data_IF_893929736873
#
_entry.id   IF_893929736873
#
_cell.length_a   1.000
_cell.length_b   1.000
_cell.length_c   1.000
_cell.angle_alpha   90.00
_cell.angle_beta   90.00
_cell.angle_gamma   90.00
#
_symmetry.space_group_name_H-M   'P 1'
#
loop_
_entity.id
_entity.type
_entity.pdbx_description
1 polymer ?
#
# COMPACT_ATOMS: atom_id res chain seq x y z
N UNK A 1 15.22 -38.65 52.68
CA UNK A 1 15.11 -38.53 51.88
C UNK A 1 13.93 -37.75 51.00
N UNK A 2 14.16 -36.81 50.15
CA UNK A 2 13.24 -35.60 49.72
C UNK A 2 12.26 -36.76 48.90
N UNK A 3 10.66 -36.06 49.08
CA UNK A 3 10.21 -36.40 47.65
C UNK A 3 8.44 -35.06 48.14
N UNK A 4 8.48 -34.09 47.19
CA UNK A 4 8.11 -33.13 46.83
C UNK A 4 6.39 -33.44 46.98
N UNK A 5 5.50 -31.96 47.16
CA UNK A 5 4.67 -31.94 47.10
C UNK A 5 4.42 -31.52 46.02
N UNK A 6 3.14 -31.97 45.23
CA UNK A 6 2.46 -30.70 44.14
C UNK A 6 2.77 -30.52 42.79
N UNK A 7 2.28 -30.30 41.55
CA UNK A 7 1.98 -29.28 40.31
C UNK A 7 1.02 -29.75 40.08
N UNK A 8 -0.77 -29.26 39.97
CA UNK A 8 -1.74 -29.54 39.70
C UNK A 8 -1.67 -28.38 38.46
N UNK A 9 -1.69 -29.01 37.36
CA UNK A 9 -1.54 -28.19 35.79
C UNK A 9 -2.69 -26.89 36.04
N UNK A 10 -1.76 -25.99 36.20
CA UNK A 10 -2.47 -25.08 35.21
C UNK A 10 -2.73 -24.71 33.87
N UNK A 11 -3.78 -24.59 33.01
CA UNK A 11 -3.62 -24.91 31.92
C UNK A 11 -3.98 -22.99 31.64
N UNK A 12 -2.58 -22.51 31.45
CA UNK A 12 -2.87 -21.20 31.17
C UNK A 12 -3.37 -21.23 29.77
N UNK A 13 -4.34 -20.41 29.59
CA UNK A 13 -4.65 -20.27 28.08
C UNK A 13 -4.72 -18.68 27.79
N UNK A 14 -3.20 -19.07 26.63
CA UNK A 14 -3.08 -17.62 26.48
C UNK A 14 -3.67 -17.27 25.27
N UNK A 15 -4.90 -16.15 26.04
CA UNK A 15 -5.34 -15.33 24.67
C UNK A 15 -4.71 -14.36 24.07
N UNK A 16 -4.07 -14.79 23.12
CA UNK A 16 -3.78 -14.16 21.75
C UNK A 16 -4.78 -13.40 21.59
N UNK A 17 -4.66 -12.19 22.11
CA UNK A 17 -5.37 -10.94 21.63
C UNK A 17 -5.04 -10.66 20.31
N UNK A 18 -5.43 -10.88 19.54
CA UNK A 18 -5.37 -10.58 17.93
C UNK A 18 -5.26 -8.67 18.37
N UNK A 19 -4.36 -8.33 17.99
CA UNK A 19 -4.33 -6.97 18.00
C UNK A 19 -4.94 -6.80 16.49
N UNK A 20 -6.35 -6.36 16.24
CA UNK A 20 -6.99 -5.99 15.13
C UNK A 20 -6.54 -4.84 14.89
N UNK A 21 -5.73 -4.41 13.95
CA UNK A 21 -5.50 -3.43 13.07
C UNK A 21 -6.85 -3.44 12.37
N UNK A 22 -7.35 -1.77 12.63
CA UNK A 22 -8.66 -1.32 12.06
C UNK A 22 -8.04 -1.72 10.72
N UNK A 23 -8.61 -2.95 10.14
CA UNK A 23 -8.79 -3.11 8.53
C UNK A 23 -9.80 -2.19 8.05
N UNK A 24 -9.25 -1.37 7.03
CA UNK A 24 -10.12 -0.56 6.31
C UNK A 24 -11.32 -1.48 5.74
N UNK A 25 -12.83 -1.31 6.15
CA UNK A 25 -13.82 -2.11 5.88
C UNK A 25 -14.43 -2.34 4.27
N UNK A 26 -14.22 -1.66 3.59
CA UNK A 26 -13.59 -0.83 2.49
C UNK A 26 -12.92 -1.45 1.37
N UNK A 27 -12.00 -2.45 2.08
CA UNK A 27 -10.41 -2.81 1.23
C UNK A 27 -11.05 -3.81 0.44
N UNK A 28 -10.84 -3.62 -0.99
CA UNK A 28 -11.42 -4.73 -2.06
C UNK A 28 -10.44 -5.79 -2.64
N UNK A 29 -8.93 -5.22 -2.49
CA UNK A 29 -7.60 -5.63 -2.53
C UNK A 29 -6.57 -5.97 -1.44
N UNK A 30 -6.34 -7.08 -1.06
CA UNK A 30 -5.26 -7.64 0.12
C UNK A 30 -3.92 -7.64 -0.41
N UNK A 31 -3.24 -7.47 0.17
CA UNK A 31 -1.53 -8.39 0.25
C UNK A 31 -0.73 -7.89 1.35
N UNK A 32 -0.27 -9.85 1.54
CA UNK A 32 0.82 -10.33 2.39
C UNK A 32 2.10 -9.93 2.37
N UNK A 33 2.62 -9.00 2.96
CA UNK A 33 3.83 -9.13 2.69
C UNK A 33 5.24 -9.63 2.90
N UNK A 34 5.96 -10.21 2.10
CA UNK A 34 6.91 -11.44 1.36
C UNK A 34 8.37 -10.60 1.97
N UNK A 35 9.01 -11.89 2.66
CA UNK A 35 10.67 -11.66 2.98
C UNK A 35 11.05 -10.65 1.27
N UNK A 36 11.61 -9.37 1.99
CA UNK A 36 12.57 -8.91 0.60
C UNK A 36 11.60 -7.49 -0.18
N UNK A 37 10.64 -7.72 0.30
CA UNK A 37 9.00 -6.68 -0.63
C UNK A 37 9.65 -6.00 -0.06
N UNK A 38 9.93 -4.51 -0.74
CA UNK A 38 9.70 -3.45 -0.86
C UNK A 38 8.37 -2.72 -1.49
N UNK A 39 7.83 -1.15 -1.32
CA UNK A 39 6.90 -0.95 -1.74
C UNK A 39 6.79 -0.86 -3.30
N UNK A 40 7.97 -0.11 -4.10
CA UNK A 40 7.73 -0.01 -5.76
C UNK A 40 7.53 -1.53 -6.15
N UNK A 41 8.02 -2.42 -5.39
CA UNK A 41 8.11 -4.02 -6.20
C UNK A 41 6.76 -4.67 -5.66
N UNK A 42 5.87 -4.31 -4.47
CA UNK A 42 4.73 -4.42 -4.13
C UNK A 42 3.48 -4.01 -5.36
N UNK A 43 3.75 -2.65 -5.94
CA UNK A 43 3.22 -2.07 -6.78
C UNK A 43 3.23 -1.90 -8.32
N UNK A 44 4.46 -2.89 -8.51
CA UNK A 44 4.68 -2.59 -9.56
C UNK A 44 3.67 -4.61 -10.04
N UNK A 45 4.05 -5.49 -9.01
CA UNK A 45 3.50 -6.64 -9.31
C UNK A 45 2.34 -6.76 -8.93
N UNK A 46 1.77 -6.21 -8.08
CA UNK A 46 0.27 -5.85 -7.42
C UNK A 46 -0.88 -5.54 -8.17
N UNK A 47 -0.84 -4.20 -9.32
CA UNK A 47 -1.40 -3.59 -10.28
C UNK A 47 -1.77 -2.12 -8.98
N UNK A 48 -0.80 -1.31 -8.26
CA UNK A 48 -1.84 -1.16 -7.34
C UNK A 48 -0.26 0.88 -7.42
N UNK A 49 -0.97 1.95 -7.82
CA UNK A 49 0.28 3.01 -7.29
C UNK A 49 0.87 3.07 -6.68
N UNK A 50 2.85 3.43 -6.49
CA UNK A 50 3.05 3.54 -4.99
C UNK A 50 1.86 4.36 -4.22
N UNK A 51 1.79 5.95 -4.98
CA UNK A 51 0.83 6.68 -3.98
C UNK A 51 -0.01 6.18 -2.94
N UNK A 52 -1.21 5.05 -3.90
CA UNK A 52 -2.11 4.53 -3.62
C UNK A 52 -1.66 3.76 -2.03
N UNK A 53 -0.69 2.61 -2.32
CA UNK A 53 -0.53 1.92 -1.55
C UNK A 53 0.34 2.76 -0.17
N UNK A 54 0.50 3.49 -0.53
CA UNK A 54 1.01 4.20 1.12
C UNK A 54 -0.07 4.94 1.52
N UNK A 55 -1.23 5.56 0.70
CA UNK A 55 -1.98 6.31 1.00
C UNK A 55 -3.06 5.64 1.96
N UNK A 56 -3.32 4.56 1.59
CA UNK A 56 -4.51 3.55 1.85
C UNK A 56 -4.03 2.55 3.41
N UNK A 57 -2.65 2.99 3.49
CA UNK A 57 -1.88 2.26 4.63
C UNK A 57 -1.16 3.24 5.40
N UNK A 58 -1.26 4.27 5.33
CA UNK A 58 -0.43 6.01 6.07
C UNK A 58 -0.67 5.56 7.64
N UNK A 59 -1.80 4.76 8.04
CA UNK A 59 -1.73 4.37 9.66
C UNK A 59 -0.51 3.41 10.06
N UNK A 60 -0.20 1.98 9.12
CA UNK A 60 0.89 1.66 9.56
C UNK A 60 2.24 1.79 8.76
N UNK A 61 2.36 2.01 7.14
CA UNK A 61 3.49 2.22 6.24
C UNK A 61 3.66 3.54 6.75
N UNK A 62 4.98 4.35 6.90
CA UNK A 62 5.50 5.40 6.85
C UNK A 62 5.55 5.82 5.64
N UNK A 63 6.07 7.45 5.38
CA UNK A 63 5.83 7.91 4.21
C UNK A 63 6.91 7.43 3.03
N UNK A 64 7.83 6.71 3.77
CA UNK A 64 9.14 6.40 2.80
C UNK A 64 9.17 4.50 2.15
N UNK A 65 7.90 4.07 2.91
CA UNK A 65 7.79 2.65 3.05
C UNK A 65 9.21 1.73 3.52
N UNK A 66 9.55 2.50 4.62
CA UNK A 66 11.10 1.90 5.23
C UNK A 66 10.48 0.78 6.47
N UNK A 67 9.37 0.49 6.57
CA UNK A 67 9.05 0.20 7.94
C UNK A 67 7.85 -1.19 7.85
N UNK A 68 8.47 -1.79 6.59
CA UNK A 68 7.23 -2.97 5.76
C UNK A 68 8.11 -4.30 7.04
N UNK A 69 7.12 -5.16 7.41
CA UNK A 69 6.98 -5.99 8.03
C UNK A 69 6.89 -7.27 7.04
N UNK A 70 7.14 -8.56 6.93
CA UNK A 70 6.75 -9.80 6.41
C UNK A 70 5.75 -10.42 6.81
N UNK A 71 4.69 -10.72 6.72
CA UNK A 71 3.26 -11.15 7.03
C UNK A 71 2.58 -9.84 7.27
N UNK A 72 2.70 -9.04 7.17
CA UNK A 72 1.55 -8.04 7.22
C UNK A 72 1.19 -7.62 6.18
N UNK A 73 -0.06 -7.54 6.61
CA UNK A 73 -1.31 -7.44 5.79
C UNK A 73 -1.25 -5.63 5.20
N UNK A 74 -1.52 -5.48 3.87
CA UNK A 74 -1.48 -4.18 3.49
C UNK A 74 -2.71 -4.40 2.39
N UNK A 75 -3.48 -2.99 2.55
CA UNK A 75 -4.48 -3.12 1.50
C UNK A 75 -4.16 -2.30 -0.12
N UNK A 76 -4.47 -3.18 -0.93
CA UNK A 76 -3.94 -2.51 -2.39
C UNK A 76 -4.92 -1.21 -2.85
N UNK A 77 -6.48 -1.43 -2.45
CA UNK A 77 -7.31 -0.59 -2.96
C UNK A 77 -8.82 -0.76 -1.92
N UNK A 78 -9.35 0.22 -2.22
CA UNK A 78 -10.43 0.79 -1.32
C UNK A 78 -11.61 0.60 -2.10
N UNK A 79 -12.72 0.00 -2.22
CA UNK A 79 -14.06 0.47 -3.20
C UNK A 79 -14.42 1.82 -3.34
N UNK A 80 -14.36 1.87 -4.90
CA UNK A 80 -14.58 2.75 -5.56
C UNK A 80 -13.38 3.86 -5.18
N UNK A 81 -11.99 3.50 -4.94
CA UNK A 81 -10.71 4.40 -4.98
C UNK A 81 -10.05 3.78 -5.37
N UNK A 82 -10.04 2.56 -6.05
CA UNK A 82 -8.95 1.88 -6.35
C UNK A 82 -8.53 2.26 -8.20
N UNK A 83 -7.04 2.55 -7.88
CA UNK A 83 -6.69 2.35 -9.17
C UNK A 83 -5.34 1.33 -9.47
N UNK A 84 -6.19 0.43 -10.50
CA UNK A 84 -5.97 -0.85 -10.90
C UNK A 84 -4.63 -0.87 -12.26
N UNK A 85 -5.50 0.74 -12.92
CA UNK A 85 -4.69 0.62 -14.30
C UNK A 85 -3.14 1.53 -13.92
N UNK A 86 -2.46 1.10 -14.15
CA UNK A 86 -1.32 1.71 -13.30
C UNK A 86 0.32 1.63 -14.74
N UNK A 87 1.07 2.32 -14.72
CA UNK A 87 2.58 2.40 -15.32
C UNK A 87 3.39 2.01 -14.21
N UNK A 88 4.37 1.42 -14.79
CA UNK A 88 5.95 1.80 -13.57
C UNK A 88 6.88 2.13 -14.63
N UNK A 89 7.13 3.39 -14.00
CA UNK A 89 8.17 4.66 -14.69
C UNK A 89 9.75 3.50 -15.17
N UNK A 90 9.81 3.79 -16.39
CA UNK A 90 11.31 3.25 -16.82
C UNK A 90 12.36 4.45 -17.05
N UNK A 91 13.39 4.19 -17.23
CA UNK A 91 15.00 5.29 -17.67
C UNK A 91 14.09 6.06 -18.59
N UNK A 92 14.51 7.09 -18.46
CA UNK A 92 14.12 8.08 -19.49
C UNK A 92 12.28 8.50 -19.66
N UNK A 93 11.59 8.22 -18.98
CA UNK A 93 10.05 7.92 -18.74
C UNK A 93 9.72 9.74 -18.05
N UNK A 94 8.86 10.35 -18.64
CA UNK A 94 8.67 11.47 -18.15
C UNK A 94 7.23 11.25 -18.17
N UNK A 95 6.31 12.33 -17.33
CA UNK A 95 4.94 12.38 -17.11
C UNK A 95 3.52 13.18 -18.10
N UNK A 96 4.26 13.12 -19.35
CA UNK A 96 3.51 14.01 -20.73
C UNK A 96 3.82 12.70 -21.79
N UNK A 97 4.58 12.04 -21.60
CA UNK A 97 4.94 10.61 -22.56
C UNK A 97 4.12 9.07 -21.91
N UNK A 98 4.05 9.41 -20.06
CA UNK A 98 3.27 8.45 -19.71
C UNK A 98 1.74 8.37 -19.90
N UNK A 99 1.47 10.00 -19.49
CA UNK A 99 0.10 10.28 -19.70
C UNK A 99 -0.22 10.32 -20.96
N UNK A 100 0.35 10.15 -22.26
CA UNK A 100 -0.27 10.43 -23.96
C UNK A 100 -0.16 8.64 -24.05
N UNK A 101 0.68 8.03 -23.50
CA UNK A 101 0.93 6.33 -23.73
C UNK A 101 -0.57 5.69 -23.40
N UNK A 102 -0.92 6.42 -22.13
CA UNK A 102 -1.87 5.60 -21.42
C UNK A 102 -3.84 6.60 -21.94
N UNK A 103 -3.24 7.60 -22.41
CA UNK A 103 -4.67 7.96 -23.07
C UNK A 103 -5.42 8.93 -22.23
N UNK A 104 -4.48 9.30 -20.74
CA UNK A 104 -4.77 10.19 -19.81
C UNK A 104 -4.21 11.90 -20.71
N UNK A 105 -4.46 12.85 -19.70
CA UNK A 105 -3.94 13.91 -19.41
C UNK A 105 -3.36 13.91 -18.32
N UNK A 106 -2.06 15.37 -18.77
CA UNK A 106 -1.06 14.81 -17.13
C UNK A 106 -1.34 16.34 -16.32
N UNK A 107 -2.64 16.24 -16.31
CA UNK A 107 -3.08 16.94 -14.87
C UNK A 107 -4.17 15.97 -14.61
N UNK A 108 -4.55 14.78 -14.83
CA UNK A 108 -5.27 13.85 -14.07
C UNK A 108 -4.30 12.93 -14.08
N UNK A 109 -3.10 12.83 -14.82
CA UNK A 109 -2.18 11.77 -14.45
C UNK A 109 -1.47 12.23 -12.52
N UNK A 110 -1.18 13.79 -12.67
CA UNK A 110 -0.35 14.19 -11.68
C UNK A 110 -1.69 14.16 -10.65
N UNK A 111 -3.06 14.48 -10.98
CA UNK A 111 -4.23 14.45 -9.89
C UNK A 111 -4.53 13.07 -8.98
N UNK A 112 -3.83 12.19 -9.69
CA UNK A 112 -3.73 10.72 -9.49
C UNK A 112 -2.84 10.26 -8.76
N UNK A 113 -1.71 11.11 -8.64
CA UNK A 113 -0.50 10.67 -7.95
C UNK A 113 0.25 11.85 -7.48
N UNK A 114 -0.59 12.22 -6.23
CA UNK A 114 -0.38 13.37 -5.29
C UNK A 114 1.01 13.47 -4.60
N UNK A 115 2.02 12.11 -4.74
CA UNK A 115 3.39 11.90 -4.65
C UNK A 115 4.45 12.63 -5.68
N UNK A 116 3.78 12.62 -7.02
CA UNK A 116 4.16 13.81 -8.33
C UNK A 116 4.34 14.83 -8.01
N UNK A 117 5.33 15.52 -8.11
CA UNK A 117 5.28 16.84 -7.99
C UNK A 117 4.86 17.68 -9.34
N UNK A 118 4.32 19.29 -9.27
CA UNK A 118 3.68 19.70 -10.22
C UNK A 118 4.74 19.78 -11.86
N UNK A 119 5.70 19.82 -11.73
CA UNK A 119 6.74 20.06 -12.55
C UNK A 119 6.88 17.94 -13.49
N UNK A 120 6.23 16.95 -12.51
CA UNK A 120 7.17 16.00 -12.96
C UNK A 120 8.61 15.27 -12.85
N UNK A 121 8.90 16.34 -11.52
CA UNK A 121 10.53 16.34 -11.58
C UNK A 121 11.54 15.07 -10.70
N UNK A 122 10.30 14.64 -9.92
CA UNK A 122 10.71 13.76 -8.73
C UNK A 122 9.89 12.25 -9.13
N UNK A 123 9.59 11.80 -10.21
CA UNK A 123 9.80 10.42 -10.43
C UNK A 123 10.79 9.85 -11.00
N UNK A 124 11.04 8.59 -11.00
CA UNK A 124 12.50 7.58 -10.70
C UNK A 124 12.00 6.26 -11.18
N UNK A 125 13.08 5.41 -11.72
CA UNK A 125 12.41 4.02 -12.17
C UNK A 125 11.82 2.87 -11.31
N UNK A 126 11.08 2.37 -11.11
CA UNK A 126 10.46 1.10 -10.49
C UNK A 126 9.45 1.99 -9.97
N UNK A 127 8.85 3.38 -9.81
CA UNK A 127 8.23 3.88 -9.36
C UNK A 127 7.02 3.41 -9.89
N UNK A 128 5.27 3.42 -9.36
CA UNK A 128 4.32 2.89 -9.80
C UNK A 128 3.37 4.12 -9.73
N UNK A 129 2.99 4.50 -10.99
CA UNK A 129 1.82 6.08 -11.26
C UNK A 129 1.00 5.28 -12.01
N UNK A 130 -0.67 5.70 -10.91
CA UNK A 130 -2.14 5.53 -11.35
C UNK A 130 -1.57 6.67 -12.70
N UNK A 131 -2.58 5.03 -13.76
CA UNK A 131 -2.55 6.10 -15.14
C UNK A 131 -4.01 5.92 -15.22
N UNK A 132 -5.06 5.81 -14.84
CA UNK A 132 -6.62 6.08 -15.04
C UNK A 132 -7.12 7.55 -16.15
N UNK A 133 -7.78 7.34 -16.73
CA UNK A 133 -8.23 8.50 -17.22
C UNK A 133 -9.31 9.17 -16.74
N UNK A 134 -9.70 8.56 -15.83
CA UNK A 134 -10.65 9.39 -14.58
C UNK A 134 -9.64 9.94 -13.23
N UNK A 135 -10.48 10.76 -12.17
CA UNK A 135 -9.85 11.06 -11.34
C UNK A 135 -10.04 10.66 -10.40
N UNK A 136 -9.06 9.75 -9.27
CA UNK A 136 -9.40 9.06 -8.55
C UNK A 136 -9.64 9.78 -7.10
N UNK A 137 -10.99 9.21 -6.56
CA UNK A 137 -11.07 9.86 -5.21
C UNK A 137 -10.59 9.73 -4.02
N UNK A 138 -9.26 9.88 -3.67
CA UNK A 138 -8.86 9.15 -2.91
C UNK A 138 -9.20 10.31 -1.50
N UNK A 139 -10.30 9.67 -0.97
CA UNK A 139 -10.75 10.19 0.58
C UNK A 139 -9.78 9.36 1.33
N UNK A 140 -9.51 10.28 2.08
CA UNK A 140 -9.04 9.67 3.59
C UNK A 140 -10.19 9.20 4.42
N UNK A 141 -10.97 8.38 4.02
CA UNK A 141 -11.88 7.44 5.42
C UNK A 141 -10.75 7.64 6.92
N UNK A 142 -10.90 8.73 6.81
CA UNK A 142 -10.62 8.76 8.48
C UNK A 142 -11.89 7.71 9.32
N UNK A 143 -11.57 7.13 9.47
CA UNK A 143 -12.32 6.19 10.81
C UNK A 143 -11.59 7.12 11.71
N UNK A 144 -13.08 7.24 12.54
CA UNK A 144 -13.37 8.38 13.79
C UNK A 144 -12.07 7.96 15.23
#
# INVERSE_FOLDING_TARGET
>A
MFSLQAFSSLFMVALLGTVGHAQNTTCTRQYTVQSGDFCDGISAAQNVSTFQLAHVNAATINPICTNLFAGETLCLGIAGQDCDTVHVVASGDNCEAIAATAGTDFATLVANNPNVDAGCTNIYPGEVLCTATELIPYNTTSSS
#
